data_IF_234319555869
#
_entry.id   IF_234319555869
#
_cell.length_a   1.000
_cell.length_b   1.000
_cell.length_c   1.000
_cell.angle_alpha   90.00
_cell.angle_beta   90.00
_cell.angle_gamma   90.00
#
_symmetry.space_group_name_H-M   'P 1'
#
loop_
_entity.id
_entity.type
_entity.pdbx_description
1 polymer ?
#
# COMPACT_ATOMS: atom_id res chain seq x y z
N UNK A 1 1.15 -10.64 1.86
CA UNK A 1 1.22 -10.36 -0.12
C UNK A 1 0.52 -9.40 -0.43
N UNK A 2 0.79 -8.14 -1.23
CA UNK A 2 -0.13 -7.19 -1.42
C UNK A 2 -1.25 -6.55 -3.01
N UNK A 3 -2.25 -7.91 -2.54
CA UNK A 3 -2.93 -7.73 -4.28
C UNK A 3 -3.49 -6.96 -4.50
N UNK A 4 -4.19 -6.13 -5.50
CA UNK A 4 -4.81 -4.85 -6.02
C UNK A 4 -6.32 -6.00 -6.02
N UNK A 5 -7.17 -5.80 -6.28
CA UNK A 5 -8.55 -6.56 -6.21
C UNK A 5 -8.93 -7.07 -7.33
N UNK A 6 -8.38 -6.63 -8.52
CA UNK A 6 -8.15 -7.77 -10.19
C UNK A 6 -7.16 -8.96 -9.58
N UNK A 7 -6.24 -8.52 -8.77
CA UNK A 7 -4.93 -9.61 -8.24
C UNK A 7 -5.99 -10.82 -7.45
N UNK A 8 -6.15 -10.32 -6.46
CA UNK A 8 -7.22 -10.51 -5.54
C UNK A 8 -8.37 -12.02 -6.00
N UNK A 9 -9.12 -10.87 -7.18
CA UNK A 9 -9.85 -11.90 -8.34
C UNK A 9 -9.26 -12.98 -8.31
N UNK A 10 -8.51 -13.02 -9.07
CA UNK A 10 -7.67 -14.39 -9.61
C UNK A 10 -7.35 -15.51 -8.67
N UNK A 11 -6.47 -14.84 -7.32
CA UNK A 11 -6.37 -15.35 -6.19
C UNK A 11 -7.82 -16.27 -5.23
N UNK A 12 -8.43 -15.93 -5.62
CA UNK A 12 -10.09 -16.57 -4.66
C UNK A 12 -10.64 -17.32 -5.99
N UNK A 13 -10.86 -16.85 -7.02
CA UNK A 13 -11.22 -17.41 -7.96
C UNK A 13 -12.96 -16.73 -8.32
N UNK A 14 -13.12 -15.42 -7.54
CA UNK A 14 -14.67 -14.78 -7.91
C UNK A 14 -14.50 -13.08 -8.19
N UNK A 15 -15.65 -12.65 -8.32
CA UNK A 15 -15.48 -11.15 -8.25
C UNK A 15 -15.45 -10.62 -7.07
N UNK A 16 -14.99 -9.55 -6.94
CA UNK A 16 -15.00 -8.51 -5.46
C UNK A 16 -15.63 -7.51 -5.82
N UNK A 17 -16.81 -7.35 -5.01
CA UNK A 17 -18.02 -5.91 -5.69
C UNK A 17 -18.59 -5.18 -4.52
N UNK A 18 -17.84 -5.37 -3.41
CA UNK A 18 -18.01 -5.16 -1.76
C UNK A 18 -17.10 -4.78 -0.94
N UNK A 19 -17.27 -4.21 -0.05
CA UNK A 19 -16.30 -4.25 1.34
C UNK A 19 -16.51 -5.28 1.74
N UNK A 20 -17.68 -6.44 2.09
CA UNK A 20 -17.82 -7.77 2.44
C UNK A 20 -17.17 -8.55 1.44
N UNK A 21 -17.34 -8.18 0.45
CA UNK A 21 -16.29 -9.36 -0.31
C UNK A 21 -14.65 -9.19 -0.53
N UNK A 22 -14.00 -7.96 -0.07
CA UNK A 22 -12.71 -7.99 0.11
C UNK A 22 -12.42 -8.63 1.26
N UNK A 23 -13.49 -8.69 2.58
CA UNK A 23 -12.85 -9.18 3.54
C UNK A 23 -13.09 -11.07 3.18
N UNK A 24 -13.97 -11.31 2.46
CA UNK A 24 -13.85 -12.72 2.38
C UNK A 24 -13.02 -13.15 1.76
N UNK A 25 -12.95 -12.24 0.33
CA UNK A 25 -11.36 -12.32 -0.07
C UNK A 25 -10.20 -12.47 0.19
N UNK A 26 -9.71 -11.64 1.26
CA UNK A 26 -8.89 -11.39 1.89
C UNK A 26 -8.50 -12.37 3.19
N UNK A 27 -9.54 -12.81 3.78
CA UNK A 27 -9.85 -14.29 3.80
C UNK A 27 -9.11 -15.78 3.65
N UNK A 28 -9.69 -15.95 2.44
CA UNK A 28 -9.27 -17.09 1.97
C UNK A 28 -8.25 -17.22 1.20
N UNK A 29 -7.71 -16.22 0.83
CA UNK A 29 -6.56 -16.15 0.32
C UNK A 29 -5.42 -16.33 1.13
N UNK A 30 -5.79 -15.74 2.58
CA UNK A 30 -4.92 -15.39 3.55
C UNK A 30 -4.70 -17.17 4.34
N UNK A 31 -6.11 -17.91 4.54
CA UNK A 31 -5.95 -18.75 5.06
C UNK A 31 -5.01 -19.75 3.45
N UNK A 32 -5.65 -19.69 2.47
CA UNK A 32 -4.69 -20.45 1.50
C UNK A 32 -3.59 -20.81 1.47
N UNK A 33 -2.97 -19.53 1.80
CA UNK A 33 -1.16 -19.34 1.63
C UNK A 33 -0.73 -19.01 2.90
N UNK A 34 -1.61 -19.19 3.92
CA UNK A 34 -1.33 -18.89 5.07
C UNK A 34 0.04 -18.07 5.47
N UNK A 35 -0.09 -16.72 4.95
CA UNK A 35 0.15 -15.48 4.95
C UNK A 35 -0.68 -14.47 5.14
N UNK A 36 -0.47 -13.04 6.05
CA UNK A 36 -1.22 -12.03 5.69
C UNK A 36 -1.26 -11.56 5.02
N UNK A 37 -2.57 -11.16 4.29
CA UNK A 37 -3.04 -10.05 3.28
C UNK A 37 -3.84 -8.68 3.26
N UNK A 38 -2.41 -7.94 2.08
CA UNK A 38 -3.13 -6.47 2.62
C UNK A 38 -3.97 -6.38 1.16
N UNK A 39 -4.81 -5.92 0.97
CA UNK A 39 -6.09 -5.83 -0.10
C UNK A 39 -5.94 -4.41 -0.12
N UNK A 40 -5.78 -4.27 -1.35
CA UNK A 40 -5.70 -2.61 -2.32
C UNK A 40 -7.13 -2.80 -2.27
N UNK A 41 -8.06 -1.21 -2.34
CA UNK A 41 -9.05 -1.06 -2.50
C UNK A 41 -8.64 -0.67 -4.18
N UNK A 42 -8.47 0.54 -4.10
CA UNK A 42 -8.13 0.56 -5.03
C UNK A 42 -9.04 1.47 -6.02
N UNK A 43 -9.10 1.31 -7.59
CA UNK A 43 -10.03 2.23 -8.35
C UNK A 43 -11.91 2.09 -7.92
N UNK A 44 -11.65 1.05 -8.02
CA UNK A 44 -13.58 0.16 -8.32
C UNK A 44 -14.05 0.26 -7.16
N UNK A 45 -14.02 1.08 -6.11
CA UNK A 45 -14.96 0.78 -5.07
C UNK A 45 -14.74 2.48 -4.40
N UNK A 46 -14.93 3.80 -5.55
CA UNK A 46 -14.96 4.74 -4.60
C UNK A 46 -14.10 5.38 -3.69
N UNK A 47 -13.47 4.22 -3.08
CA UNK A 47 -12.55 4.56 -1.50
C UNK A 47 -11.34 3.97 -1.95
N UNK A 48 -10.26 4.57 -1.51
CA UNK A 48 -9.16 4.31 -1.26
C UNK A 48 -8.56 3.53 -0.29
N UNK A 49 -9.58 2.97 0.50
CA UNK A 49 -9.75 2.06 1.66
C UNK A 49 -8.84 0.63 1.26
N UNK A 50 -7.64 0.26 1.81
CA UNK A 50 -7.35 -1.15 2.10
C UNK A 50 -7.73 -1.96 3.62
N UNK A 51 -7.50 -3.01 3.40
CA UNK A 51 -7.76 -4.27 4.16
C UNK A 51 -6.23 -5.00 4.34
N UNK A 52 -6.39 -5.29 5.66
CA UNK A 52 -5.32 -6.07 5.83
C UNK A 52 -6.35 -7.08 6.86
N UNK A 53 -6.31 -8.61 6.54
CA UNK A 53 -6.34 -9.67 7.38
C UNK A 53 -5.03 -10.07 7.74
N UNK A 54 -4.88 -10.69 8.99
CA UNK A 54 -3.61 -11.59 9.57
C UNK A 54 -4.70 -12.32 10.58
N UNK A 55 -4.13 -13.72 10.98
CA UNK A 55 -4.47 -14.48 11.69
C UNK A 55 -6.06 -14.54 12.27
N UNK A 56 -6.75 -14.26 11.21
CA UNK A 56 -8.11 -14.05 11.63
C UNK A 56 -8.92 -12.88 12.04
N UNK A 57 -8.02 -11.58 12.01
CA UNK A 57 -8.31 -10.11 12.22
C UNK A 57 -8.03 -9.38 11.07
N UNK A 58 -9.06 -8.74 10.39
CA UNK A 58 -9.19 -7.58 9.77
C UNK A 58 -9.03 -6.06 10.41
N UNK A 59 -8.35 -5.28 9.68
CA UNK A 59 -8.00 -3.97 10.01
C UNK A 59 -8.51 -2.70 8.56
N UNK A 60 -9.05 -2.27 8.24
CA UNK A 60 -8.94 -1.25 7.71
C UNK A 60 -8.38 -0.17 8.03
N UNK A 61 -7.66 0.29 6.59
CA UNK A 61 -6.79 1.75 6.40
C UNK A 61 -7.76 2.44 5.37
N UNK A 62 -8.19 3.82 5.87
CA UNK A 62 -8.33 4.63 5.59
C UNK A 62 -7.65 5.24 4.48
N UNK A 63 -8.07 5.50 3.22
CA UNK A 63 -7.28 6.40 2.36
C UNK A 63 -7.79 7.81 1.63
N UNK A 64 -6.89 8.88 1.86
CA UNK A 64 -7.53 9.76 1.20
C UNK A 64 -7.11 9.69 -0.16
N UNK A 65 -7.90 9.73 -1.06
CA UNK A 65 -7.72 9.98 -2.95
C UNK A 65 -6.50 10.99 -2.77
N UNK A 66 -5.07 11.10 -3.11
CA UNK A 66 -4.48 12.38 -3.85
C UNK A 66 -4.62 12.17 -5.28
N UNK A 67 -5.42 13.48 -5.26
CA UNK A 67 -5.39 13.60 -6.96
C UNK A 67 -3.96 14.03 -7.99
N UNK A 68 -3.04 13.05 -8.36
CA UNK A 68 -2.13 13.10 -8.46
C UNK A 68 -1.73 11.90 -9.83
N UNK A 69 -1.56 12.75 -11.30
CA UNK A 69 -1.15 11.69 -12.31
C UNK A 69 -0.40 10.98 -11.92
N UNK A 70 0.82 11.19 -11.10
CA UNK A 70 1.96 10.29 -11.22
C UNK A 70 1.92 9.06 -9.88
N UNK A 71 1.00 8.28 -10.49
CA UNK A 71 0.50 7.22 -10.19
C UNK A 71 2.39 5.75 -9.95
N UNK A 72 2.45 6.07 -11.15
CA UNK A 72 3.21 4.82 -11.32
C UNK A 72 4.05 4.40 -10.78
N UNK A 73 4.33 3.22 -10.14
CA UNK A 73 5.09 2.71 -9.17
C UNK A 73 4.60 2.31 -7.36
N UNK A 74 3.45 3.35 -7.48
CA UNK A 74 2.98 3.28 -6.12
C UNK A 74 2.41 2.29 -5.47
N UNK A 75 1.98 0.36 -6.03
CA UNK A 75 2.30 -0.55 -5.03
C UNK A 75 3.18 -0.98 -4.97
N UNK A 76 4.12 -0.90 -6.18
CA UNK A 76 5.58 -1.47 -5.81
C UNK A 76 6.40 -0.60 -4.63
N UNK A 77 6.21 0.61 -4.41
CA UNK A 77 6.63 1.51 -3.30
C UNK A 77 6.14 0.98 -2.01
N UNK A 78 4.56 0.88 -2.09
CA UNK A 78 4.21 0.46 -0.75
C UNK A 78 4.52 -0.92 -0.49
N UNK A 79 4.48 -2.10 -0.96
CA UNK A 79 5.48 -3.08 -0.77
C UNK A 79 6.24 -3.10 0.11
N UNK A 80 7.57 -2.08 -1.07
CA UNK A 80 8.84 -2.29 -0.35
C UNK A 80 9.27 -1.32 0.75
N UNK A 81 8.10 -0.30 1.40
CA UNK A 81 7.98 0.29 2.64
C UNK A 81 7.71 -0.67 3.43
N UNK A 82 6.85 -1.51 3.53
CA UNK A 82 6.10 -2.66 3.90
C UNK A 82 7.27 -3.17 4.62
N UNK A 83 8.14 -3.96 3.46
CA UNK A 83 8.79 -4.61 3.93
C UNK A 83 10.22 -4.51 4.22
N UNK A 84 10.86 -3.22 4.53
CA UNK A 84 11.88 -2.57 4.73
C UNK A 84 11.00 -1.67 6.40
N UNK A 85 9.63 -1.73 6.69
CA UNK A 85 9.70 -1.21 8.10
C UNK A 85 9.42 -2.26 8.90
N UNK A 86 9.61 -3.93 8.34
CA UNK A 86 9.31 -5.04 8.99
C UNK A 86 10.58 -5.33 9.58
N UNK A 87 11.69 -4.98 8.20
CA UNK A 87 13.33 -5.39 8.24
C UNK A 87 13.79 -4.86 9.60
N UNK A 88 12.91 -3.37 9.93
CA UNK A 88 13.67 -2.37 10.95
C UNK A 88 12.70 -3.27 12.47
N UNK A 89 11.83 -3.94 12.42
CA UNK A 89 11.20 -4.73 13.67
C UNK A 89 9.95 -4.31 14.00
N UNK A 90 9.18 -3.35 13.40
CA UNK A 90 7.94 -2.98 13.63
C UNK A 90 7.09 -3.78 13.29
N UNK A 91 5.75 -4.34 13.91
CA UNK A 91 4.72 -4.60 13.76
C UNK A 91 3.58 -4.55 12.17
N UNK A 92 3.43 -5.98 11.73
CA UNK A 92 2.92 -5.69 10.35
C UNK A 92 1.61 -4.53 10.26
N UNK A 93 1.18 -4.38 11.38
CA UNK A 93 0.15 -3.02 11.05
C UNK A 93 0.58 -1.74 11.09
N UNK A 94 1.86 -1.29 11.98
CA UNK A 94 2.70 -0.33 11.79
C UNK A 94 3.04 -0.05 10.47
N UNK A 95 3.85 -1.57 10.21
CA UNK A 95 4.64 -1.46 8.94
C UNK A 95 3.36 -1.11 7.83
N UNK A 96 2.54 -0.89 7.79
CA UNK A 96 1.32 -1.08 6.64
C UNK A 96 1.04 0.67 6.94
N UNK A 97 0.84 1.01 8.12
CA UNK A 97 0.32 2.19 8.13
C UNK A 97 1.57 3.57 7.91
N UNK A 98 2.93 2.99 8.31
CA UNK A 98 3.59 4.20 7.97
C UNK A 98 4.35 3.76 6.34
N UNK A 99 4.30 2.65 5.97
CA UNK A 99 4.20 2.84 4.42
C UNK A 99 3.18 3.40 3.37
N UNK A 100 1.66 3.55 4.09
CA UNK A 100 0.88 4.53 3.44
C UNK A 100 0.76 5.86 3.88
N UNK A 101 1.79 6.41 5.00
CA UNK A 101 1.86 7.37 5.31
C UNK A 101 3.34 7.90 3.94
N UNK A 102 4.22 7.12 3.93
CA UNK A 102 4.97 7.82 2.95
C UNK A 102 4.59 7.84 1.58
N UNK A 103 3.41 7.05 1.40
CA UNK A 103 2.97 7.10 0.13
C UNK A 103 2.19 8.33 -0.31
N UNK A 104 1.39 8.72 0.73
CA UNK A 104 0.74 10.16 0.37
C UNK A 104 1.71 10.71 0.57
N UNK A 105 3.03 11.05 1.63
CA UNK A 105 3.91 12.38 1.14
C UNK A 105 4.73 12.30 -0.27
N UNK A 106 4.73 11.30 -0.59
CA UNK A 106 5.52 11.28 -2.01
C UNK A 106 4.59 11.90 -2.86
N UNK A 107 3.59 11.02 -2.97
CA UNK A 107 2.19 11.61 -4.04
C UNK A 107 1.92 13.23 -3.71
N UNK A 108 1.91 13.83 -2.26
CA UNK A 108 1.43 14.81 -2.44
C UNK A 108 2.29 16.10 -2.62
N UNK A 109 3.50 15.98 -2.68
CA UNK A 109 4.53 16.47 -2.95
C UNK A 109 4.40 16.81 -4.35
N UNK A 110 4.15 15.76 -5.20
CA UNK A 110 3.46 16.86 -6.48
C UNK A 110 4.96 16.91 -8.18
N UNK A 111 5.82 15.85 -8.16
CA UNK A 111 6.91 15.52 -8.30
C UNK A 111 6.92 15.89 -9.71
N UNK A 112 6.46 16.93 -10.49
CA UNK A 112 6.33 17.29 -12.31
C UNK A 112 7.51 16.63 -13.08
N UNK A 113 7.58 15.18 -13.48
CA UNK A 113 8.03 14.89 -14.36
C UNK A 113 8.14 14.21 -15.64
N UNK A 114 8.02 14.77 -17.17
CA UNK A 114 7.80 13.91 -18.15
C UNK A 114 6.76 14.72 -18.12
N UNK A 115 5.82 13.58 -19.64
CA UNK A 115 4.86 13.75 -20.24
C UNK A 115 3.40 12.65 -20.13
N UNK A 116 3.35 11.87 -19.45
CA UNK A 116 2.74 10.99 -19.22
C UNK A 116 2.71 10.59 -17.49
N UNK A 117 2.30 9.27 -16.91
CA UNK A 117 1.71 9.00 -15.24
C UNK A 117 3.39 9.12 -14.89
N UNK A 118 3.88 10.21 -14.35
CA UNK A 118 5.38 10.39 -13.82
C UNK A 118 5.58 9.70 -12.42
N UNK A 119 6.96 9.77 -12.00
CA UNK A 119 7.13 9.09 -10.78
C UNK A 119 6.96 10.00 -9.30
N UNK A 120 6.43 9.03 -8.00
CA UNK A 120 6.56 10.08 -7.39
C UNK A 120 7.83 10.44 -6.46
N UNK A 121 7.21 11.20 -5.98
CA UNK A 121 8.91 12.19 -5.27
C UNK A 121 9.23 11.36 -4.10
N UNK A 122 9.97 10.32 -4.26
CA UNK A 122 10.64 9.39 -2.75
C UNK A 122 11.73 10.23 -2.42
N UNK A 123 11.93 11.46 -2.64
CA UNK A 123 12.92 12.45 -1.65
C UNK A 123 12.30 13.58 -0.94
N UNK A 124 10.79 13.30 -0.88
CA UNK A 124 10.05 14.46 -0.40
C UNK A 124 10.41 14.86 1.08
N UNK A 125 10.88 13.81 1.61
CA UNK A 125 11.22 13.97 3.19
C UNK A 125 12.54 14.05 3.66
N UNK A 126 13.29 13.83 2.90
CA UNK A 126 14.75 14.16 2.67
C UNK A 126 15.34 15.02 3.59
N UNK A 127 15.44 15.06 4.76
CA UNK A 127 16.19 16.55 5.20
C UNK A 127 17.44 16.87 5.28
N UNK A 128 18.27 17.78 5.21
CA UNK A 128 19.50 17.53 5.03
C UNK A 128 20.31 17.36 5.96
N UNK A 129 19.86 17.11 7.60
CA UNK A 129 20.20 16.81 8.61
C UNK A 129 20.80 14.91 8.40
N UNK A 130 20.09 14.36 8.20
CA UNK A 130 20.01 12.85 7.75
C UNK A 130 21.42 12.74 6.17
N UNK A 131 22.08 13.74 5.52
CA UNK A 131 23.29 13.79 5.32
C UNK A 131 24.50 13.86 5.78
N UNK A 132 24.41 13.95 6.83
CA UNK A 132 25.32 14.42 8.16
C UNK A 132 26.16 13.12 8.97
N UNK A 133 24.61 12.08 9.26
CA UNK A 133 24.90 10.57 9.36
C UNK A 133 25.76 9.92 8.39
N UNK A 134 25.79 9.79 7.32
CA UNK A 134 26.08 9.14 6.16
C UNK A 134 27.66 9.45 5.93
N UNK A 135 27.81 10.50 6.25
CA UNK A 135 29.47 11.52 6.32
C UNK A 135 30.18 11.27 7.46
N UNK A 136 30.64 10.41 7.97
CA UNK A 136 31.45 9.46 9.04
C UNK A 136 32.10 8.18 8.55
#
# INVERSE_FOLDING_TARGET
ITPNIPEAELLCGHAITSAQGMEQAAAEIGEKLGCPVLLKGGHQLNDANDLLWQNGKIRWFNGSRIDNPNTHGTGCTLSSAIAANLAKGYPLEQAVEMAKAYISGALAAMLDLGKGSGPMDHAFDLKPEYRKEYAQ
#
